data_IF_620118565909
#
_entry.id   IF_620118565909
#
_cell.length_a   1.000
_cell.length_b   1.000
_cell.length_c   1.000
_cell.angle_alpha   90.00
_cell.angle_beta   90.00
_cell.angle_gamma   90.00
#
_symmetry.space_group_name_H-M   'P 1'
#
loop_
_entity.id
_entity.type
_entity.pdbx_description
1 polymer ?
#
# COMPACT_ATOMS: atom_id res chain seq x y z
N UNK A 1 -6.08 -0.40 -8.50
CA UNK A 1 -5.54 0.67 -8.71
C UNK A 1 -4.25 0.92 -7.94
N UNK A 2 -3.21 -0.14 -8.38
CA UNK A 2 -1.89 -0.19 -7.51
C UNK A 2 -0.81 -0.77 -8.52
N UNK A 3 -1.36 -1.53 -10.40
CA UNK A 3 -1.07 -2.01 -10.97
C UNK A 3 -1.11 0.03 -12.28
N UNK A 4 -1.47 0.75 -11.81
CA UNK A 4 -1.17 2.06 -12.54
C UNK A 4 -0.33 2.61 -11.92
N UNK A 5 0.45 2.46 -11.04
CA UNK A 5 0.81 3.63 -9.76
C UNK A 5 2.38 2.73 -10.65
N UNK A 6 3.58 3.50 -11.73
CA UNK A 6 4.26 3.58 -12.20
C UNK A 6 5.30 2.88 -11.05
N UNK A 7 6.71 1.77 -10.87
CA UNK A 7 7.56 1.78 -9.87
C UNK A 7 6.87 1.01 -8.84
N UNK A 8 5.24 0.42 -8.74
CA UNK A 8 4.76 -0.76 -7.47
C UNK A 8 4.58 -1.77 -7.99
N UNK A 9 4.97 -2.88 -6.80
CA UNK A 9 4.40 -4.19 -7.58
C UNK A 9 2.92 -4.28 -7.51
N UNK A 10 2.67 -5.88 -7.95
CA UNK A 10 1.20 -5.91 -7.85
C UNK A 10 0.74 -6.79 -6.05
N UNK A 11 1.87 -6.12 -5.53
CA UNK A 11 1.86 -7.35 -3.98
C UNK A 11 1.91 -5.88 -3.28
N UNK A 12 0.62 -5.96 -2.78
CA UNK A 12 0.02 -5.10 -1.83
C UNK A 12 -0.46 -5.66 -0.78
N UNK A 13 -1.12 -5.58 0.64
CA UNK A 13 -1.98 -6.01 1.88
C UNK A 13 -2.64 -4.39 2.78
N UNK A 14 -3.68 -4.46 2.43
CA UNK A 14 -4.26 -3.68 3.38
C UNK A 14 -4.66 -3.55 4.81
N UNK A 15 -4.05 -2.89 5.82
CA UNK A 15 -4.20 -3.14 7.44
C UNK A 15 -5.17 -1.61 7.48
N UNK A 16 -6.22 -2.31 8.26
CA UNK A 16 -7.43 -1.25 8.46
C UNK A 16 -7.41 -1.35 10.37
N UNK A 17 -6.73 -0.25 10.83
CA UNK A 17 -6.65 -0.13 12.04
C UNK A 17 -7.77 0.94 12.55
N UNK A 18 -8.18 0.91 13.90
CA UNK A 18 -9.38 2.07 14.71
C UNK A 18 -8.33 2.71 15.57
N UNK A 19 -8.47 4.20 15.50
CA UNK A 19 -7.57 5.07 16.24
C UNK A 19 -8.79 5.71 17.29
N UNK A 20 -9.18 5.66 18.13
CA UNK A 20 -10.38 6.22 18.55
C UNK A 20 -11.59 5.91 17.95
N UNK A 21 -12.41 6.76 17.16
CA UNK A 21 -13.74 6.45 16.55
C UNK A 21 -13.34 6.61 15.41
N UNK A 22 -12.38 6.84 14.38
CA UNK A 22 -11.97 6.72 13.27
C UNK A 22 -10.97 5.52 12.83
N UNK A 23 -11.57 4.98 11.64
CA UNK A 23 -10.86 4.00 11.07
C UNK A 23 -9.54 4.62 10.20
N UNK A 24 -8.18 4.18 10.07
CA UNK A 24 -7.73 4.41 10.12
C UNK A 24 -6.85 3.00 8.92
N UNK A 25 -6.25 3.72 7.67
CA UNK A 25 -6.10 2.64 6.57
C UNK A 25 -4.82 2.54 5.88
N UNK A 26 -4.02 1.46 6.28
CA UNK A 26 -2.60 1.55 5.97
C UNK A 26 -2.57 0.30 4.64
N UNK A 27 -2.01 0.96 3.52
CA UNK A 27 -1.92 0.42 2.39
C UNK A 27 -0.40 -0.08 2.31
N UNK A 28 0.07 -1.54 2.27
CA UNK A 28 1.38 -2.02 2.58
C UNK A 28 1.52 -2.31 1.13
N UNK A 29 2.38 -1.62 0.34
CA UNK A 29 2.67 -2.12 -1.14
C UNK A 29 4.45 -2.41 -1.32
N UNK A 30 4.43 -3.33 -2.24
CA UNK A 30 6.26 -3.21 -2.28
C UNK A 30 6.78 -2.77 -4.01
N UNK A 31 8.01 -2.36 -3.54
CA UNK A 31 8.80 -0.94 -5.39
C UNK A 31 8.60 -1.97 -5.68
N UNK A 32 8.62 -2.05 -7.06
CA UNK A 32 8.66 -2.85 -8.16
C UNK A 32 10.09 -3.33 -8.09
N UNK A 33 11.30 -2.62 -7.95
CA UNK A 33 12.78 -3.24 -7.76
C UNK A 33 12.72 -1.99 -6.75
N UNK A 34 14.10 -3.07 -5.68
CA UNK A 34 14.64 -2.23 -4.87
C UNK A 34 16.40 -1.52 -5.61
N UNK A 35 16.39 -1.09 -6.77
CA UNK A 35 17.36 -0.37 -7.17
C UNK A 35 16.88 1.09 -7.40
N UNK A 36 15.40 1.58 -7.60
CA UNK A 36 14.60 2.20 -7.35
C UNK A 36 15.02 3.17 -5.94
N UNK A 37 15.80 4.05 -6.28
CA UNK A 37 15.90 5.34 -5.17
C UNK A 37 14.91 5.83 -4.18
N UNK A 38 14.91 6.47 -3.10
CA UNK A 38 14.26 6.97 -2.16
C UNK A 38 12.89 7.87 -2.71
N UNK A 39 13.50 8.88 -3.53
CA UNK A 39 12.69 9.77 -4.18
C UNK A 39 11.18 9.18 -4.85
N UNK A 40 11.82 8.01 -5.79
CA UNK A 40 11.13 6.92 -6.26
C UNK A 40 9.57 6.51 -5.39
N UNK A 41 10.19 5.90 -4.73
CA UNK A 41 9.62 5.65 -3.69
C UNK A 41 8.32 6.69 -3.03
N UNK A 42 8.82 7.71 -2.47
CA UNK A 42 7.91 8.41 -1.69
C UNK A 42 7.16 9.11 -2.87
N UNK A 43 7.48 9.67 -4.38
CA UNK A 43 6.66 9.90 -5.49
C UNK A 43 5.54 8.78 -5.48
N UNK A 44 5.86 7.82 -5.51
CA UNK A 44 4.74 6.67 -6.23
C UNK A 44 3.75 6.63 -4.89
N UNK A 45 4.16 6.76 -3.37
CA UNK A 45 3.31 6.75 -2.52
C UNK A 45 2.49 7.93 -2.23
N UNK A 46 2.80 8.93 -2.78
CA UNK A 46 2.21 10.09 -2.54
C UNK A 46 1.11 10.12 -4.04
N UNK A 47 1.13 9.46 -5.05
CA UNK A 47 0.47 9.45 -6.32
C UNK A 47 -0.43 8.28 -5.73
N UNK A 48 0.42 7.14 -5.15
CA UNK A 48 -1.08 6.07 -5.10
C UNK A 48 -2.10 7.08 -3.91
N UNK A 49 -1.21 6.93 -2.59
CA UNK A 49 -2.76 8.16 -1.99
C UNK A 49 -3.28 8.69 -2.61
N UNK A 50 -3.28 9.61 -3.57
CA UNK A 50 -3.88 10.64 -4.13
C UNK A 50 -4.86 10.16 -4.83
N UNK A 51 -4.53 9.17 -5.34
CA UNK A 51 -5.29 8.04 -6.46
C UNK A 51 -6.48 7.62 -5.41
N UNK A 52 -6.29 6.87 -4.61
CA UNK A 52 -7.41 6.20 -3.48
C UNK A 52 -8.00 7.35 -3.27
N UNK A 53 -7.50 8.15 -2.46
CA UNK A 53 -8.21 9.34 -2.08
C UNK A 53 -9.38 10.26 -3.08
N UNK A 54 -9.26 10.37 -4.02
CA UNK A 54 -9.56 10.35 -5.05
C UNK A 54 -10.66 9.97 -5.56
N UNK A 55 -10.60 8.69 -6.13
CA UNK A 55 -11.50 7.40 -6.44
C UNK A 55 -12.22 7.07 -5.41
N UNK A 56 -11.65 6.53 -4.25
CA UNK A 56 -12.52 5.65 -3.10
C UNK A 56 -12.87 6.88 -1.82
N UNK A 57 -12.65 8.03 -1.92
CA UNK A 57 -12.63 8.84 -0.82
C UNK A 57 -11.71 9.26 0.42
N UNK A 58 -11.72 7.62 0.91
CA UNK A 58 -10.99 7.58 1.75
C UNK A 58 -9.66 7.86 2.11
N UNK A 59 -9.39 8.43 3.50
CA UNK A 59 -7.69 9.10 3.59
C UNK A 59 -6.93 7.52 4.07
N UNK A 60 -5.63 7.50 3.53
CA UNK A 60 -4.70 6.20 3.66
C UNK A 60 -3.20 6.43 3.94
N UNK A 61 -2.72 6.00 4.67
CA UNK A 61 -1.37 5.97 4.72
C UNK A 61 -0.42 4.72 3.89
N UNK A 62 0.60 4.91 3.10
CA UNK A 62 0.97 4.11 2.00
C UNK A 62 2.17 3.41 3.07
N UNK A 63 2.90 2.57 2.76
CA UNK A 63 3.60 2.25 3.17
C UNK A 63 4.70 1.50 2.27
N UNK A 64 5.48 1.95 1.37
CA UNK A 64 5.96 1.44 0.51
C UNK A 64 7.16 0.42 1.25
N UNK A 65 7.15 -0.87 0.60
CA UNK A 65 8.23 -1.43 1.65
C UNK A 65 8.96 -2.35 0.29
N UNK A 66 10.39 -2.74 0.80
CA UNK A 66 11.48 -3.21 -0.28
C UNK A 66 10.67 -4.39 -1.18
N UNK A 67 11.32 -4.81 -2.20
CA UNK A 67 11.11 -6.18 -2.97
C UNK A 67 10.82 -7.67 -1.83
N UNK A 68 9.84 -7.81 -2.00
CA UNK A 68 9.70 -8.99 -1.34
C UNK A 68 8.99 -8.77 0.30
N UNK A 69 8.92 -7.26 0.59
CA UNK A 69 8.56 -6.68 2.17
C UNK A 69 7.22 -7.40 2.73
N UNK A 70 6.57 -7.39 1.77
CA UNK A 70 4.84 -7.62 2.07
C UNK A 70 4.65 -9.02 2.21
N UNK A 71 3.72 -9.79 3.11
CA UNK A 71 3.52 -10.80 3.46
C UNK A 71 2.91 -11.75 2.17
N UNK A 72 3.44 -12.65 1.63
CA UNK A 72 2.97 -13.83 1.02
C UNK A 72 2.18 -14.32 1.39
N UNK A 73 0.90 -15.00 1.04
CA UNK A 73 0.06 -16.14 1.96
C UNK A 73 0.25 -17.55 1.10
N UNK A 74 0.65 -18.99 2.04
CA UNK A 74 0.81 -19.67 1.71
C UNK A 74 -0.28 -20.69 0.86
N UNK A 75 -1.82 -20.15 0.41
CA UNK A 75 -2.58 -20.67 0.23
C UNK A 75 -3.47 -19.94 -0.99
N UNK A 76 -3.80 -18.24 0.23
CA UNK A 76 -5.18 -17.70 -0.47
C UNK A 76 -4.52 -16.09 -0.38
N UNK A 77 -4.01 -15.10 -1.03
CA UNK A 77 -3.87 -13.66 -1.29
C UNK A 77 -4.45 -12.58 -0.43
N UNK A 78 -4.29 -12.71 1.12
CA UNK A 78 -5.23 -11.90 2.33
C UNK A 78 -4.61 -10.80 1.74
N UNK A 79 -5.28 -10.19 0.99
CA UNK A 79 -5.33 -8.47 0.87
C UNK A 79 -5.68 -7.87 1.97
N UNK A 80 -6.36 -7.93 2.98
CA UNK A 80 -6.65 -7.25 3.83
C UNK A 80 -6.74 -8.00 5.20
N UNK A 81 -5.75 -7.22 6.24
CA UNK A 81 -5.70 -7.71 7.48
C UNK A 81 -6.62 -6.93 7.92
N UNK A 82 -7.62 -7.37 9.12
CA UNK A 82 -8.39 -6.42 9.84
C UNK A 82 -7.70 -6.72 11.49
N UNK A 83 -7.45 -5.31 11.94
CA UNK A 83 -6.55 -5.39 13.19
C UNK A 83 -7.34 -4.68 14.37
N UNK A 84 -8.49 -5.34 14.06
CA UNK A 84 -9.65 -4.38 15.14
C UNK A 84 -9.34 -5.21 16.46
#
# INVERSE_FOLDING_TARGET
MILKTDNLSPHYQIEIHHTGNMDSLTVNVEIASDDLGQDVRDLAAKELRHHIKSIVGVSTDINVKPEGGVARSQGKAQRVVDLR
#
